data_IF_849117086311
#
_entry.id   IF_849117086311
#
_cell.length_a   1.000
_cell.length_b   1.000
_cell.length_c   1.000
_cell.angle_alpha   90.00
_cell.angle_beta   90.00
_cell.angle_gamma   90.00
#
_symmetry.space_group_name_H-M   'P 1'
#
loop_
_entity.id
_entity.type
_entity.pdbx_description
1 polymer ?
#
# COMPACT_ATOMS: atom_id res chain seq x y z
N UNK A 1 5.61 21.65 24.26
CA UNK A 1 5.61 21.76 22.90
C UNK A 1 4.92 20.98 21.94
N UNK A 2 3.65 21.57 21.25
CA UNK A 2 3.05 20.56 20.87
C UNK A 2 3.30 20.02 19.13
N UNK A 3 4.15 18.73 19.10
CA UNK A 3 4.49 18.50 17.65
C UNK A 3 3.47 18.67 17.10
N UNK A 4 3.37 19.46 15.70
CA UNK A 4 1.94 18.96 14.46
C UNK A 4 1.68 17.53 14.16
N UNK A 5 0.75 17.11 14.15
CA UNK A 5 0.37 15.77 13.87
C UNK A 5 0.97 15.84 12.50
N UNK A 6 1.18 14.26 11.68
CA UNK A 6 1.97 13.87 10.53
C UNK A 6 0.60 13.55 9.73
N UNK A 7 0.69 14.05 8.42
CA UNK A 7 -0.23 14.11 7.31
C UNK A 7 0.54 12.56 6.89
N UNK A 8 -0.64 12.26 6.17
CA UNK A 8 -1.03 10.80 5.64
C UNK A 8 0.05 10.51 4.57
N UNK A 9 0.72 11.64 3.54
CA UNK A 9 1.65 11.37 2.60
C UNK A 9 3.72 11.22 3.44
N UNK A 10 2.95 12.17 4.67
CA UNK A 10 4.28 11.99 5.69
C UNK A 10 4.84 10.73 6.46
N UNK A 11 3.14 9.81 6.45
CA UNK A 11 3.88 8.67 7.27
C UNK A 11 3.94 7.98 6.21
N UNK A 12 3.14 8.15 5.29
CA UNK A 12 3.33 7.20 3.97
C UNK A 12 4.66 6.99 3.25
N UNK A 13 5.47 7.69 3.36
CA UNK A 13 6.83 7.92 2.69
C UNK A 13 7.93 8.06 3.89
N UNK A 14 7.69 7.94 5.08
CA UNK A 14 8.09 7.56 6.22
C UNK A 14 8.20 5.59 6.25
N UNK A 15 7.02 5.27 6.08
CA UNK A 15 7.13 3.74 5.43
C UNK A 15 7.74 3.38 4.75
N UNK A 16 7.42 3.94 3.32
CA UNK A 16 8.22 3.75 2.00
C UNK A 16 9.67 3.46 2.70
N UNK A 17 10.45 4.83 2.92
CA UNK A 17 11.90 4.92 2.91
C UNK A 17 12.38 3.91 4.04
N UNK A 18 11.69 3.84 4.98
CA UNK A 18 11.91 2.53 6.07
C UNK A 18 12.06 1.40 5.44
N UNK A 19 11.51 0.69 4.32
CA UNK A 19 11.26 -0.37 3.75
C UNK A 19 12.28 -0.25 2.87
N UNK A 20 12.70 0.33 2.09
CA UNK A 20 13.41 0.63 0.73
C UNK A 20 14.85 0.48 1.52
N UNK A 21 14.59 0.90 2.97
CA UNK A 21 16.36 0.89 3.37
C UNK A 21 16.87 -0.30 4.26
N UNK A 22 15.76 -0.36 4.82
CA UNK A 22 15.61 -1.79 5.81
C UNK A 22 15.45 -3.64 5.16
N UNK A 23 14.66 -3.28 3.92
CA UNK A 23 14.68 -4.82 3.39
C UNK A 23 15.18 -4.35 1.81
N UNK A 24 16.08 -4.35 1.54
CA UNK A 24 16.46 -4.45 -0.37
C UNK A 24 15.89 -5.00 -1.16
N UNK A 25 15.50 -6.33 -0.32
CA UNK A 25 15.16 -7.56 -1.46
C UNK A 25 13.24 -7.11 -1.43
N UNK A 26 13.08 -5.87 -1.49
CA UNK A 26 11.82 -5.38 -1.68
C UNK A 26 11.37 -4.29 -2.67
N UNK A 27 12.86 -3.99 -3.42
CA UNK A 27 13.06 -2.71 -3.79
C UNK A 27 12.37 -3.37 -5.54
N UNK A 28 11.30 -2.56 -6.47
CA UNK A 28 10.65 -2.69 -7.38
C UNK A 28 9.46 -3.22 -7.03
N UNK A 29 9.40 -4.27 -5.57
CA UNK A 29 7.70 -4.80 -5.32
C UNK A 29 7.22 -3.98 -4.77
N UNK A 30 7.47 -3.14 -4.03
CA UNK A 30 6.39 -2.19 -3.14
C UNK A 30 6.48 -0.71 -3.90
N UNK A 31 5.11 -0.15 -3.87
CA UNK A 31 5.32 1.63 -4.75
C UNK A 31 4.27 1.61 -4.98
N UNK A 32 4.02 3.10 -5.13
CA UNK A 32 2.85 3.81 -4.77
C UNK A 32 1.97 3.65 -6.03
N UNK A 33 0.66 4.33 -6.21
CA UNK A 33 -0.18 4.58 -6.91
C UNK A 33 -0.58 5.87 -6.87
N UNK A 34 -0.30 7.03 -7.36
CA UNK A 34 -0.88 8.06 -7.50
C UNK A 34 -2.16 8.57 -7.31
N UNK A 35 -3.01 8.50 -6.84
CA UNK A 35 -4.63 8.48 -7.32
C UNK A 35 -5.09 9.23 -6.55
N UNK A 36 -4.29 10.41 -6.25
CA UNK A 36 -4.84 11.72 -5.63
C UNK A 36 -4.11 13.35 -7.15
N UNK A 37 -5.08 14.24 -6.43
CA UNK A 37 -4.25 15.39 -7.05
C UNK A 37 -5.44 16.28 -7.86
N UNK A 38 -5.43 17.93 -8.01
CA UNK A 38 -6.01 18.08 -8.91
C UNK A 38 -5.86 17.88 -10.51
N UNK A 39 -6.52 17.43 -11.27
CA UNK A 39 -6.35 17.55 -12.42
C UNK A 39 -7.63 18.06 -13.32
N UNK A 40 -7.71 18.67 -14.63
CA UNK A 40 -8.86 19.31 -15.01
C UNK A 40 -9.64 17.72 -15.72
N UNK A 41 -10.89 18.44 -16.01
CA UNK A 41 -12.34 17.31 -16.46
C UNK A 41 -11.44 16.48 -17.41
N UNK A 42 -11.16 17.21 -18.47
CA UNK A 42 -10.67 16.12 -19.98
C UNK A 42 -9.01 15.38 -19.48
N UNK A 43 -8.36 15.69 -18.63
CA UNK A 43 -7.73 14.87 -17.55
C UNK A 43 -7.92 13.66 -16.82
N UNK A 44 -8.77 13.92 -16.35
CA UNK A 44 -9.45 12.90 -15.72
C UNK A 44 -10.73 12.19 -15.98
N UNK A 45 -10.86 12.44 -17.13
CA UNK A 45 -11.76 11.39 -18.14
C UNK A 45 -10.99 10.67 -19.10
N UNK A 46 -9.64 11.38 -19.03
CA UNK A 46 -8.86 10.15 -20.17
C UNK A 46 -8.22 9.42 -19.10
N UNK A 47 -7.64 9.64 -18.06
CA UNK A 47 -6.84 8.77 -16.81
C UNK A 47 -8.54 7.84 -16.88
N UNK A 48 -9.59 7.96 -16.06
CA UNK A 48 -10.62 6.96 -15.91
C UNK A 48 -10.90 6.05 -16.80
N UNK A 49 -10.59 6.34 -18.23
CA UNK A 49 -10.72 5.32 -19.71
C UNK A 49 -9.73 4.64 -19.78
N UNK A 50 -8.19 5.13 -19.47
CA UNK A 50 -7.15 4.71 -19.34
C UNK A 50 -6.56 3.48 -17.97
N UNK A 51 -7.74 3.53 -17.15
CA UNK A 51 -7.45 1.90 -16.15
C UNK A 51 -7.61 2.84 -14.67
N UNK A 52 -7.50 4.06 -14.54
CA UNK A 52 -7.52 4.56 -13.14
C UNK A 52 -8.79 4.69 -12.55
N UNK A 53 -7.97 3.65 -11.35
CA UNK A 53 -9.62 3.37 -10.49
C UNK A 53 -9.37 4.12 -8.83
N UNK A 54 -10.33 4.67 -8.50
CA UNK A 54 -10.56 5.49 -7.69
C UNK A 54 -10.68 5.15 -6.22
N UNK A 55 -10.39 4.89 -5.15
CA UNK A 55 -10.40 4.20 -4.12
C UNK A 55 -9.05 3.06 -3.85
N UNK A 56 -8.16 2.74 -4.92
CA UNK A 56 -7.18 2.17 -4.68
C UNK A 56 -6.33 2.02 -3.54
N UNK A 57 -5.84 0.98 -3.09
CA UNK A 57 -4.54 1.46 -1.55
C UNK A 57 -3.65 2.73 -2.18
N UNK A 58 -2.86 3.16 -1.46
CA UNK A 58 -1.90 3.91 -1.72
C UNK A 58 -0.93 2.87 -1.99
N UNK A 59 -0.43 2.22 -1.19
CA UNK A 59 0.34 1.10 -1.63
C UNK A 59 0.53 -0.24 -1.87
N UNK A 60 0.69 -0.70 -2.80
CA UNK A 60 1.02 -2.07 -3.45
C UNK A 60 2.43 -2.98 -2.98
N UNK A 61 2.34 -3.74 -2.53
CA UNK A 61 2.97 -4.43 -2.34
C UNK A 61 3.11 -6.50 -2.87
N UNK A 62 3.84 -6.40 -3.72
CA UNK A 62 4.08 -7.92 -3.95
C UNK A 62 4.94 -8.88 -3.77
N UNK A 63 5.43 -9.94 -3.62
CA UNK A 63 5.31 -10.55 -2.07
C UNK A 63 5.48 -12.30 -2.45
N UNK A 64 6.05 -12.48 -3.04
CA UNK A 64 6.12 -14.48 -2.55
C UNK A 64 4.72 -14.87 -3.67
N UNK A 65 4.39 -14.04 -4.68
CA UNK A 65 3.22 -14.75 -5.59
C UNK A 65 1.99 -13.67 -5.33
N UNK A 66 1.86 -12.92 -3.93
CA UNK A 66 1.13 -12.62 -4.00
C UNK A 66 0.48 -10.75 -3.79
N UNK A 67 -0.02 -10.59 -3.37
CA UNK A 67 -0.44 -8.65 -3.51
C UNK A 67 -1.15 -8.38 -2.37
N UNK A 68 -0.91 -7.05 -1.89
CA UNK A 68 -1.07 -6.51 -0.86
C UNK A 68 -1.24 -5.15 -0.52
N UNK A 69 -2.24 -4.46 -0.34
CA UNK A 69 -2.61 -3.20 -0.24
C UNK A 69 -2.75 -2.44 1.11
N UNK A 70 -1.79 -1.31 0.66
CA UNK A 70 -1.43 -0.49 2.21
C UNK A 70 -2.54 0.91 1.90
N UNK A 71 -3.32 1.01 2.83
CA UNK A 71 -4.11 2.96 2.81
C UNK A 71 -3.76 3.40 4.16
N UNK A 72 -2.76 4.46 3.88
CA UNK A 72 -2.53 5.22 4.81
C UNK A 72 -3.29 7.03 5.32
N UNK A 73 -3.45 6.19 6.84
CA UNK A 73 -4.53 7.33 7.02
C UNK A 73 -4.00 8.35 8.67
N UNK A 74 -4.25 9.09 8.72
CA UNK A 74 -3.92 9.97 9.82
C UNK A 74 -5.13 9.25 11.31
N UNK A 75 -3.64 9.83 12.32
CA UNK A 75 -4.79 8.77 13.65
C UNK A 75 -6.48 8.88 13.52
N UNK A 76 -6.95 9.87 13.08
CA UNK A 76 -8.50 10.73 13.15
C UNK A 76 -9.04 10.80 12.31
N UNK A 77 -8.54 10.34 11.00
CA UNK A 77 -8.92 10.24 9.47
C UNK A 77 -9.22 8.91 8.95
N UNK A 78 -10.56 8.57 8.46
CA UNK A 78 -11.60 7.85 7.55
C UNK A 78 -11.25 7.25 6.82
N UNK A 79 -11.57 6.24 6.62
CA UNK A 79 -11.46 4.91 5.36
C UNK A 79 -12.50 6.03 4.25
N UNK A 80 -12.65 6.65 3.26
CA UNK A 80 -13.96 7.44 2.58
C UNK A 80 -15.06 6.00 1.81
N UNK A 81 -16.06 5.87 1.82
CA UNK A 81 -17.23 5.27 1.29
C UNK A 81 -16.44 4.65 -0.35
N UNK A 82 -15.93 5.10 -1.19
CA UNK A 82 -15.34 4.39 -2.68
C UNK A 82 -14.12 3.91 -2.18
N UNK A 83 -13.04 4.06 -0.98
CA UNK A 83 -11.77 3.46 -0.63
C UNK A 83 -12.41 1.82 0.20
N UNK A 84 -13.64 1.96 0.82
CA UNK A 84 -13.75 0.89 1.34
C UNK A 84 -14.54 0.15 0.43
N UNK A 85 -15.39 0.78 -0.70
CA UNK A 85 -16.12 -0.02 -1.70
C UNK A 85 -14.66 -0.94 -2.52
N UNK A 86 -13.72 -0.45 -2.86
CA UNK A 86 -12.59 -1.22 -3.43
C UNK A 86 -11.65 -2.30 -2.56
N UNK A 87 -11.58 -1.51 -1.94
CA UNK A 87 -10.86 -2.44 -0.51
C UNK A 87 -11.93 -3.61 -0.16
N UNK A 88 -12.85 -3.49 -0.12
CA UNK A 88 -13.57 -4.99 -0.15
C UNK A 88 -13.33 -6.08 -1.46
N UNK A 89 -13.81 -5.16 -2.72
CA UNK A 89 -13.58 -5.85 -3.85
C UNK A 89 -12.09 -6.66 -3.65
N UNK A 90 -10.97 -5.63 -3.56
CA UNK A 90 -9.67 -6.50 -3.38
C UNK A 90 -9.48 -7.85 -2.33
N UNK A 91 -10.46 -7.22 -1.45
CA UNK A 91 -10.10 -8.36 -0.28
C UNK A 91 -11.18 -9.81 -0.66
N UNK A 92 -12.14 -9.70 -1.43
CA UNK A 92 -12.89 -10.60 -2.12
C UNK A 92 -11.79 -11.64 -2.51
N UNK A 93 -10.91 -11.00 -3.81
CA UNK A 93 -10.44 -12.05 -4.65
C UNK A 93 -8.77 -12.47 -3.88
N UNK A 94 -8.84 -12.30 -2.35
CA UNK A 94 -7.80 -12.83 -2.18
C UNK A 94 -6.79 -11.70 -1.32
N UNK A 95 -6.67 -10.37 -2.13
CA UNK A 95 -5.57 -10.04 -1.83
C UNK A 95 -6.29 -9.12 -0.44
N UNK A 96 -5.36 -8.90 0.55
CA UNK A 96 -5.56 -8.02 1.64
C UNK A 96 -5.01 -6.79 1.81
N UNK A 97 -6.10 -5.97 2.13
CA UNK A 97 -6.09 -4.32 2.19
C UNK A 97 -5.37 -4.14 3.60
N UNK A 98 -4.87 -3.31 3.91
CA UNK A 98 -4.43 -2.95 5.60
C UNK A 98 -4.48 -1.22 5.93
N UNK A 99 -5.28 -0.95 6.37
CA UNK A 99 -5.06 0.46 6.80
C UNK A 99 -4.19 0.71 7.90
N UNK A 100 -3.28 1.79 7.65
CA UNK A 100 -2.22 1.88 8.18
C UNK A 100 -2.35 3.35 9.06
N UNK A 101 -2.38 3.50 10.65
CA UNK A 101 -1.65 5.04 10.65
C UNK A 101 -0.79 5.46 11.28
N UNK A 102 0.18 4.95 11.12
CA UNK A 102 1.82 4.59 11.89
C UNK A 102 3.03 4.18 10.90
N UNK A 103 3.81 4.44 10.96
CA UNK A 103 4.88 3.55 10.40
C UNK A 103 5.19 2.48 11.22
N UNK A 104 5.11 2.36 12.58
CA UNK A 104 5.47 0.81 13.20
C UNK A 104 4.63 -0.07 13.01
N UNK A 105 2.98 0.57 12.56
CA UNK A 105 1.91 -0.52 11.97
C UNK A 105 2.21 -0.72 10.51
N UNK A 106 2.62 -0.01 10.10
CA UNK A 106 3.31 -0.46 8.80
C UNK A 106 4.57 -1.68 8.62
N UNK A 107 5.41 -1.46 9.38
CA UNK A 107 6.88 -2.18 10.24
C UNK A 107 6.09 -3.95 10.24
N UNK A 108 4.73 -3.48 11.40
CA UNK A 108 4.58 -4.95 12.15
C UNK A 108 3.80 -5.72 10.59
N UNK A 109 2.80 -5.30 10.14
CA UNK A 109 2.44 -6.03 9.00
C UNK A 109 3.46 -6.68 7.78
N UNK A 110 4.87 -5.27 7.60
CA UNK A 110 5.04 -6.07 6.81
C UNK A 110 6.13 -6.84 7.39
N UNK A 111 7.13 -6.96 8.68
CA UNK A 111 7.27 -8.64 9.04
C UNK A 111 6.70 -9.79 9.47
N UNK A 112 5.37 -9.63 9.39
CA UNK A 112 4.40 -10.75 9.31
C UNK A 112 4.25 -11.46 7.43
N UNK A 113 4.19 -10.41 6.92
CA UNK A 113 4.31 -10.72 5.46
C UNK A 113 5.65 -11.96 5.23
N UNK A 114 7.00 -10.85 5.44
CA UNK A 114 8.05 -11.63 5.24
C UNK A 114 8.23 -12.69 6.27
N UNK A 115 8.21 -12.89 7.12
CA UNK A 115 7.88 -14.41 8.21
C UNK A 115 6.83 -15.06 7.67
N UNK A 116 6.16 -14.91 7.31
CA UNK A 116 4.85 -16.09 6.59
C UNK A 116 5.48 -16.55 5.17
N UNK A 117 5.97 -15.41 4.83
CA UNK A 117 6.85 -15.97 3.47
C UNK A 117 8.41 -16.76 3.49
N UNK A 118 9.12 -16.94 4.71
CA UNK A 118 10.37 -17.30 5.01
C UNK A 118 9.96 -18.65 5.63
N UNK A 119 8.61 -19.06 6.20
CA UNK A 119 8.31 -20.26 6.54
C UNK A 119 8.07 -20.99 5.47
N UNK A 120 8.04 -20.79 4.81
CA UNK A 120 7.53 -21.67 3.60
C UNK A 120 8.58 -22.38 3.17
N UNK A 121 8.23 -24.01 2.46
CA UNK A 121 9.43 -24.82 2.11
C UNK A 121 9.94 -23.97 0.93
N UNK A 122 11.32 -23.99 0.93
CA UNK A 122 11.78 -23.75 -0.10
C UNK A 122 12.14 -24.44 -1.61
N UNK A 123 10.87 -23.72 -2.51
CA UNK A 123 10.80 -24.57 -3.87
C UNK A 123 11.66 -24.11 -5.24
N UNK A 124 12.41 -23.80 -4.27
CA UNK A 124 13.35 -23.21 -5.20
C UNK A 124 13.07 -23.12 -6.32
N UNK A 125 13.06 -22.94 -6.90
CA UNK A 125 12.57 -22.22 -7.93
C UNK A 125 13.40 -22.10 -8.43
N UNK A 126 14.11 -21.85 -8.62
CA UNK A 126 14.03 -21.27 -9.56
C UNK A 126 14.42 -20.70 -10.68
N UNK A 127 15.10 -20.78 -10.71
CA UNK A 127 15.80 -20.46 -11.20
C UNK A 127 14.94 -19.33 -12.10
N UNK A 128 15.54 -18.90 -11.82
CA UNK A 128 15.02 -18.14 -12.27
C UNK A 128 16.07 -16.89 -12.90
#
# INVERSE_FOLDING_TARGET
MTTKPRSEIQIQAEAYQWLHNTHPETRGLCFHVPNGGSRNAIEGMQLKASGVVAGIPDIIFLWDGKAYGFEFKTASGHVSPIQDKIHKVWQSNGVPVYVVRSCEEFQYHIGEILSSAANKPNTSCVGV
#
